data_IF_632223599802
#
_entry.id   IF_632223599802
#
_cell.length_a   1.000
_cell.length_b   1.000
_cell.length_c   1.000
_cell.angle_alpha   90.00
_cell.angle_beta   90.00
_cell.angle_gamma   90.00
#
_symmetry.space_group_name_H-M   'P 1'
#
loop_
_entity.id
_entity.type
_entity.pdbx_description
1 polymer ?
#
# COMPACT_ATOMS: atom_id res chain seq x y z
N UNK A 1 17.29 -9.43 -18.77
CA UNK A 1 18.67 -8.58 -18.88
C UNK A 1 19.51 -8.56 -18.46
N UNK A 2 20.31 -8.77 -16.51
CA UNK A 2 20.99 -9.01 -16.19
C UNK A 2 21.22 -10.44 -15.63
N UNK A 3 22.07 -10.76 -15.89
CA UNK A 3 22.61 -12.34 -15.27
C UNK A 3 24.10 -12.51 -14.40
N UNK A 4 24.00 -12.87 -13.50
CA UNK A 4 25.65 -13.03 -12.65
C UNK A 4 25.16 -14.86 -13.49
N UNK A 5 25.94 -15.60 -13.97
CA UNK A 5 25.96 -17.01 -13.86
C UNK A 5 27.63 -17.09 -13.19
N UNK A 6 27.77 -18.52 -12.70
CA UNK A 6 28.71 -18.91 -11.71
C UNK A 6 29.31 -19.81 -12.98
N UNK A 7 30.58 -19.63 -12.89
CA UNK A 7 31.63 -20.08 -14.70
C UNK A 7 31.50 -21.65 -14.61
N UNK A 8 30.77 -22.27 -13.32
CA UNK A 8 30.65 -24.07 -12.61
C UNK A 8 29.65 -24.10 -13.67
N UNK A 9 28.29 -23.53 -13.74
CA UNK A 9 27.05 -23.74 -13.94
C UNK A 9 27.37 -23.72 -15.55
N UNK A 10 27.87 -22.64 -16.19
CA UNK A 10 28.46 -22.79 -17.74
C UNK A 10 29.22 -24.07 -17.94
N UNK A 11 30.72 -24.21 -16.80
CA UNK A 11 31.38 -25.61 -17.28
C UNK A 11 30.47 -26.93 -17.65
N UNK A 12 29.37 -26.79 -16.63
CA UNK A 12 28.24 -28.12 -16.40
C UNK A 12 27.14 -28.28 -17.63
N UNK A 13 26.86 -27.03 -17.57
CA UNK A 13 25.77 -26.88 -18.81
C UNK A 13 25.62 -26.28 -20.28
N UNK A 14 27.35 -25.82 -20.35
CA UNK A 14 27.18 -25.31 -21.41
C UNK A 14 26.89 -23.85 -21.98
N UNK A 15 26.76 -23.08 -23.24
CA UNK A 15 26.89 -22.30 -23.80
C UNK A 15 25.55 -22.03 -23.74
N UNK A 16 24.75 -20.71 -24.25
CA UNK A 16 23.42 -20.55 -25.25
C UNK A 16 23.22 -21.18 -26.29
N UNK A 17 21.86 -21.49 -26.65
CA UNK A 17 21.95 -22.49 -27.63
C UNK A 17 21.86 -21.58 -28.92
N UNK A 18 22.76 -20.71 -29.53
CA UNK A 18 22.50 -20.29 -30.71
C UNK A 18 22.08 -20.84 -31.28
N UNK A 19 22.31 -21.87 -31.98
CA UNK A 19 21.78 -22.51 -33.18
C UNK A 19 20.07 -22.54 -33.44
N UNK A 20 19.84 -22.95 -32.15
CA UNK A 20 18.14 -22.74 -32.08
C UNK A 20 17.61 -21.30 -31.78
N UNK A 21 18.13 -20.61 -30.42
CA UNK A 21 17.87 -19.24 -30.49
C UNK A 21 18.36 -17.95 -31.81
N UNK A 22 19.23 -18.17 -32.24
CA UNK A 22 20.12 -17.06 -33.29
C UNK A 22 19.90 -15.97 -32.47
N UNK A 23 19.44 -14.57 -33.04
CA UNK A 23 19.27 -13.34 -32.98
C UNK A 23 18.10 -13.32 -31.68
N UNK A 24 18.01 -14.12 -30.57
CA UNK A 24 17.79 -13.72 -29.21
C UNK A 24 15.85 -13.87 -28.80
N UNK A 25 15.82 -13.98 -28.00
CA UNK A 25 14.33 -14.26 -27.42
C UNK A 25 14.08 -15.28 -26.68
N UNK A 26 14.75 -16.16 -26.23
CA UNK A 26 14.79 -17.44 -25.38
C UNK A 26 15.89 -18.27 -25.42
N UNK A 27 17.06 -17.82 -25.44
CA UNK A 27 18.34 -18.26 -24.96
C UNK A 27 18.31 -18.20 -23.88
N UNK A 28 18.53 -17.28 -22.96
CA UNK A 28 18.52 -17.34 -21.38
C UNK A 28 17.55 -18.27 -20.86
N UNK A 29 16.49 -18.25 -21.16
CA UNK A 29 15.17 -18.94 -20.77
C UNK A 29 15.53 -20.43 -21.14
N UNK A 30 15.96 -20.66 -22.02
CA UNK A 30 16.47 -22.41 -22.38
C UNK A 30 17.78 -22.45 -21.54
N UNK A 31 19.15 -21.59 -21.30
CA UNK A 31 20.13 -21.65 -19.89
C UNK A 31 19.37 -21.59 -18.86
N UNK A 32 18.46 -21.02 -18.63
CA UNK A 32 18.22 -21.01 -17.15
C UNK A 32 17.04 -22.59 -17.10
N UNK A 33 16.50 -22.81 -17.51
CA UNK A 33 15.13 -24.18 -17.80
C UNK A 33 16.61 -25.54 -17.32
N UNK A 34 17.66 -25.46 -18.74
CA UNK A 34 18.66 -26.29 -17.99
C UNK A 34 19.36 -26.62 -16.87
N UNK A 35 19.67 -25.06 -16.27
CA UNK A 35 20.51 -25.25 -15.00
C UNK A 35 19.29 -25.45 -13.67
N UNK A 36 18.03 -25.10 -14.01
CA UNK A 36 16.81 -25.83 -12.67
C UNK A 36 16.72 -27.31 -13.08
N UNK A 37 16.73 -27.73 -14.07
CA UNK A 37 17.00 -29.75 -14.39
C UNK A 37 18.20 -29.91 -13.96
N UNK A 38 19.12 -29.35 -13.95
CA UNK A 38 20.63 -29.88 -13.12
C UNK A 38 20.92 -29.42 -11.62
N UNK A 39 19.82 -28.77 -11.25
CA UNK A 39 19.69 -28.80 -10.09
C UNK A 39 20.13 -27.70 -9.03
N UNK A 40 20.22 -26.65 -10.14
CA UNK A 40 20.75 -25.35 -9.71
C UNK A 40 19.54 -24.22 -9.50
N UNK A 41 19.61 -23.59 -8.42
CA UNK A 41 18.67 -22.38 -8.21
C UNK A 41 19.18 -20.75 -8.89
N UNK A 42 17.93 -20.33 -9.21
CA UNK A 42 17.79 -18.82 -9.62
C UNK A 42 17.56 -18.18 -8.21
N UNK A 43 18.23 -16.80 -7.91
CA UNK A 43 18.05 -16.00 -7.05
C UNK A 43 17.77 -14.44 -7.20
N UNK A 44 16.92 -13.82 -7.07
CA UNK A 44 16.65 -12.60 -7.20
C UNK A 44 17.82 -11.78 -6.24
N UNK A 45 18.44 -11.10 -6.89
CA UNK A 45 19.64 -10.03 -6.10
C UNK A 45 18.43 -8.64 -6.35
N UNK A 46 17.92 -8.39 -4.69
CA UNK A 46 16.91 -7.82 -4.22
C UNK A 46 17.53 -6.28 -3.57
N UNK A 47 18.65 -6.26 -3.64
CA UNK A 47 19.34 -5.20 -2.72
C UNK A 47 20.56 -4.44 -3.96
N UNK A 48 20.45 -4.94 -5.71
CA UNK A 48 21.11 -4.54 -6.69
C UNK A 48 19.72 -3.83 -7.45
N UNK A 49 19.84 -2.72 -8.03
CA UNK A 49 18.65 -2.26 -9.52
C UNK A 49 19.73 -1.82 -10.12
N UNK A 50 19.36 -2.51 -10.91
CA UNK A 50 19.70 -2.27 -12.63
C UNK A 50 19.07 -1.78 -13.75
N UNK A 51 19.20 -0.28 -14.00
CA UNK A 51 17.98 0.15 -15.40
C UNK A 51 18.55 -1.09 -16.35
N UNK A 52 16.86 -0.45 -16.82
CA UNK A 52 17.09 -1.10 -18.12
C UNK A 52 16.20 -0.43 -19.11
N UNK A 53 16.54 -0.17 -20.19
CA UNK A 53 15.70 0.80 -21.21
C UNK A 53 15.31 -0.38 -22.22
N UNK A 54 14.24 -0.54 -22.06
CA UNK A 54 13.77 -1.52 -22.48
C UNK A 54 13.40 -1.45 -24.20
N UNK A 55 12.87 -2.30 -25.46
CA UNK A 55 12.74 -1.84 -26.46
C UNK A 55 13.57 -0.99 -27.48
N UNK A 56 14.49 -1.43 -27.34
CA UNK A 56 15.78 -0.40 -28.10
C UNK A 56 16.23 -1.08 -29.16
N UNK A 57 16.08 -2.80 -29.61
CA UNK A 57 16.11 -3.63 -30.37
C UNK A 57 14.97 -4.22 -31.13
N UNK A 58 14.67 -4.72 -32.45
CA UNK A 58 13.67 -4.93 -32.87
C UNK A 58 12.69 -4.50 -32.65
N UNK A 59 11.42 -4.24 -33.94
CA UNK A 59 10.69 -3.12 -33.84
C UNK A 59 9.54 -4.52 -34.26
N UNK A 60 9.25 -4.72 -35.69
CA UNK A 60 8.14 -6.08 -36.13
C UNK A 60 8.55 -7.24 -36.09
N UNK A 61 9.65 -8.04 -36.24
CA UNK A 61 10.17 -9.09 -35.94
C UNK A 61 10.53 -9.73 -34.69
N UNK A 62 10.03 -8.75 -34.18
CA UNK A 62 10.39 -9.42 -32.77
C UNK A 62 8.81 -10.20 -31.79
N UNK A 63 7.74 -9.99 -32.57
CA UNK A 63 6.55 -10.49 -31.89
C UNK A 63 6.22 -12.10 -32.20
N UNK A 64 6.65 -12.14 -33.83
CA UNK A 64 6.89 -13.36 -34.72
C UNK A 64 8.12 -14.12 -34.04
N UNK A 65 9.51 -13.78 -33.29
CA UNK A 65 10.53 -14.35 -33.11
C UNK A 65 10.00 -15.03 -31.67
N UNK A 66 9.25 -14.16 -30.93
CA UNK A 66 9.05 -14.34 -29.45
C UNK A 66 7.81 -15.30 -29.71
N UNK A 67 7.16 -15.55 -30.21
CA UNK A 67 6.38 -16.69 -30.47
C UNK A 67 6.89 -17.93 -30.97
N UNK A 68 7.50 -18.02 -31.71
CA UNK A 68 8.09 -18.91 -32.09
C UNK A 68 9.18 -19.55 -31.48
N UNK A 69 9.80 -18.69 -30.51
CA UNK A 69 10.79 -19.28 -29.49
C UNK A 69 9.84 -19.65 -28.34
N UNK A 70 9.16 -19.13 -27.66
CA UNK A 70 8.03 -19.55 -27.08
C UNK A 70 7.15 -20.71 -27.13
N UNK A 71 7.19 -21.19 -28.34
CA UNK A 71 6.91 -22.62 -28.55
C UNK A 71 7.95 -23.63 -28.58
N UNK A 72 9.03 -23.50 -29.12
CA UNK A 72 10.36 -24.32 -29.08
C UNK A 72 10.15 -24.79 -27.17
N UNK A 73 10.40 -23.76 -26.85
CA UNK A 73 10.35 -23.66 -24.83
C UNK A 73 9.13 -24.09 -24.77
N UNK A 74 8.26 -24.22 -24.94
CA UNK A 74 6.90 -25.09 -24.42
C UNK A 74 6.49 -26.64 -24.79
N UNK A 75 7.48 -27.08 -25.58
CA UNK A 75 8.19 -28.31 -25.84
C UNK A 75 9.18 -28.83 -25.85
N UNK A 76 9.92 -28.24 -25.41
CA UNK A 76 11.52 -28.59 -24.20
C UNK A 76 11.10 -28.78 -23.07
N UNK A 77 10.30 -27.86 -22.26
CA UNK A 77 10.09 -27.75 -21.03
C UNK A 77 8.68 -27.37 -20.80
N UNK A 78 7.77 -27.56 -20.66
CA UNK A 78 6.62 -27.58 -20.58
C UNK A 78 6.01 -27.14 -18.83
N UNK A 79 6.65 -28.11 -17.97
CA UNK A 79 6.64 -27.80 -16.70
C UNK A 79 7.47 -26.25 -16.26
N UNK A 80 8.34 -26.26 -16.93
CA UNK A 80 8.86 -24.82 -16.61
C UNK A 80 8.06 -23.27 -17.51
N UNK A 81 7.72 -23.32 -18.11
CA UNK A 81 6.66 -22.36 -18.95
C UNK A 81 5.64 -22.18 -18.03
N UNK A 82 4.92 -23.48 -17.84
CA UNK A 82 3.68 -23.27 -16.68
C UNK A 82 4.02 -23.02 -15.33
N UNK A 83 5.30 -22.96 -14.85
CA UNK A 83 5.70 -22.62 -13.64
C UNK A 83 5.95 -20.88 -13.61
N UNK A 84 6.18 -20.71 -14.42
CA UNK A 84 6.78 -19.27 -14.76
C UNK A 84 5.66 -18.50 -15.24
N UNK A 85 4.73 -18.90 -16.07
CA UNK A 85 3.72 -18.46 -16.13
C UNK A 85 2.66 -17.99 -14.81
N UNK A 86 2.74 -19.52 -14.09
CA UNK A 86 2.23 -19.21 -12.68
C UNK A 86 2.74 -18.15 -12.08
N UNK A 87 3.92 -18.18 -11.45
CA UNK A 87 4.63 -16.94 -11.26
C UNK A 87 4.30 -15.73 -11.28
N UNK A 88 4.53 -15.67 -12.40
CA UNK A 88 3.91 -14.09 -13.32
C UNK A 88 2.83 -13.71 -13.01
N UNK A 89 1.55 -14.28 -12.79
CA UNK A 89 0.68 -14.40 -11.88
C UNK A 89 0.44 -14.09 -10.90
N UNK A 90 0.81 -15.12 -9.97
CA UNK A 90 0.71 -14.22 -8.43
C UNK A 90 1.86 -13.59 -7.80
N UNK A 91 2.99 -12.81 -8.77
CA UNK A 91 3.73 -12.07 -8.40
C UNK A 91 4.42 -12.41 -6.82
N UNK A 92 4.51 -13.30 -6.27
CA UNK A 92 5.09 -13.47 -5.08
C UNK A 92 6.20 -12.67 -4.96
N UNK A 93 7.09 -11.86 -5.73
CA UNK A 93 8.04 -10.57 -5.25
C UNK A 93 7.30 -9.14 -5.77
N UNK A 94 5.94 -8.91 -5.32
CA UNK A 94 5.30 -7.50 -5.42
C UNK A 94 5.73 -6.82 -4.18
N UNK A 95 5.97 -7.43 -2.66
CA UNK A 95 6.34 -6.78 -1.71
C UNK A 95 8.21 -5.94 -2.17
N UNK A 96 8.75 -6.94 -2.53
CA UNK A 96 10.02 -6.32 -3.13
C UNK A 96 10.02 -5.05 -4.11
N UNK A 97 9.18 -5.53 -4.97
CA UNK A 97 9.33 -4.52 -6.10
C UNK A 97 8.40 -3.18 -5.76
N UNK A 98 7.74 -3.18 -4.99
CA UNK A 98 6.80 -2.36 -4.19
C UNK A 98 8.14 -1.35 -3.00
N UNK A 99 8.52 -2.11 -2.53
CA UNK A 99 9.73 -1.54 -1.45
C UNK A 99 10.81 -1.03 -2.95
N UNK A 100 11.41 -1.87 -3.97
CA UNK A 100 12.17 -0.74 -4.98
C UNK A 100 12.06 0.37 -5.33
N UNK A 101 10.49 0.95 -5.49
CA UNK A 101 9.43 1.56 -6.08
C UNK A 101 9.18 2.98 -5.18
N UNK A 102 9.14 2.72 -4.11
CA UNK A 102 9.35 3.27 -2.69
C UNK A 102 10.44 3.72 -3.16
N UNK A 103 11.47 3.41 -2.85
CA UNK A 103 13.01 3.72 -2.47
C UNK A 103 13.74 4.10 -3.89
N UNK A 104 13.31 4.44 -5.09
CA UNK A 104 13.62 5.49 -5.89
C UNK A 104 13.00 6.33 -5.68
N UNK A 105 11.59 6.62 -5.67
CA UNK A 105 11.00 7.70 -5.83
C UNK A 105 10.84 8.39 -3.91
N UNK A 106 11.52 7.79 -3.23
CA UNK A 106 11.69 8.96 -1.89
C UNK A 106 12.90 9.43 -2.06
N UNK A 107 13.70 9.58 -2.67
CA UNK A 107 14.87 10.28 -2.15
C UNK A 107 15.00 11.88 -2.05
N UNK A 108 14.52 12.74 -2.74
CA UNK A 108 14.75 14.08 -2.14
C UNK A 108 13.59 14.73 -1.76
N UNK A 109 12.08 14.19 -1.40
CA UNK A 109 11.38 15.29 -0.29
C UNK A 109 10.82 14.18 1.20
N UNK A 110 10.37 15.34 1.79
CA UNK A 110 9.41 14.72 3.08
C UNK A 110 8.19 13.59 2.83
N UNK A 111 8.08 12.72 3.31
CA UNK A 111 7.50 11.46 3.57
C UNK A 111 5.92 12.06 4.52
N UNK A 112 4.48 12.67 4.33
CA UNK A 112 3.55 12.55 4.73
C UNK A 112 2.85 11.44 4.87
N UNK A 113 2.18 11.00 5.77
CA UNK A 113 1.61 10.65 6.21
C UNK A 113 -0.29 11.28 6.19
N UNK A 114 -1.56 11.30 5.28
CA UNK A 114 -2.42 11.83 5.34
C UNK A 114 -3.37 10.54 6.22
N UNK A 115 -4.24 10.69 7.02
CA UNK A 115 -4.83 9.48 7.49
C UNK A 115 -6.44 10.76 7.33
N UNK A 116 -7.29 9.82 6.67
CA UNK A 116 -8.42 9.72 6.28
C UNK A 116 -9.78 8.57 6.63
N UNK A 117 -10.90 9.12 6.46
CA UNK A 117 -11.81 7.99 7.16
C UNK A 117 -12.25 7.51 5.96
N UNK A 118 -12.31 8.01 4.39
CA UNK A 118 -12.51 7.25 3.46
C UNK A 118 -12.02 8.29 2.32
N UNK A 119 -11.36 7.68 1.34
CA UNK A 119 -10.42 8.38 -0.06
C UNK A 119 -10.89 7.82 -1.18
N UNK A 120 -11.71 8.24 -1.84
CA UNK A 120 -12.27 8.16 -3.36
C UNK A 120 -11.51 9.19 -4.20
N UNK A 121 -11.54 8.39 -5.51
CA UNK A 121 -11.04 8.96 -6.57
C UNK A 121 -11.66 10.06 -6.84
N UNK A 122 -11.11 11.50 -6.42
CA UNK A 122 -11.75 13.27 -7.25
C UNK A 122 -12.90 13.12 -8.56
N UNK A 123 -12.59 12.11 -9.70
CA UNK A 123 -13.14 11.62 -10.30
C UNK A 123 -14.82 11.45 -10.03
N UNK A 124 -15.04 11.01 -8.51
CA UNK A 124 -16.43 10.25 -8.55
C UNK A 124 -17.14 10.87 -7.88
N UNK A 125 -18.42 11.03 -8.54
CA UNK A 125 -19.79 11.20 -8.15
C UNK A 125 -19.88 11.13 -6.52
N UNK A 126 -20.18 12.19 -5.63
CA UNK A 126 -20.73 11.91 -3.79
C UNK A 126 -19.52 11.98 -3.38
N UNK A 127 -18.29 12.57 -3.78
CA UNK A 127 -17.13 13.07 -2.82
C UNK A 127 -17.21 14.01 -1.81
N UNK A 128 -16.60 13.45 -0.37
CA UNK A 128 -17.11 14.66 0.80
C UNK A 128 -15.85 15.49 0.72
N UNK A 129 -16.76 16.89 1.30
CA UNK A 129 -15.38 17.91 1.30
C UNK A 129 -13.97 17.84 2.27
N UNK A 130 -13.60 17.00 2.65
CA UNK A 130 -12.90 16.61 3.44
C UNK A 130 -11.39 15.72 2.33
N UNK A 131 -12.13 15.13 1.54
CA UNK A 131 -11.61 13.93 0.39
C UNK A 131 -11.43 15.05 -0.43
N UNK A 132 -12.34 16.11 -1.25
CA UNK A 132 -11.50 17.34 -1.92
C UNK A 132 -10.74 17.71 -1.42
N UNK A 133 -10.88 18.38 0.13
CA UNK A 133 -9.58 19.51 0.57
C UNK A 133 -8.13 18.56 0.23
N UNK A 134 -8.05 17.34 0.92
CA UNK A 134 -6.58 16.05 0.50
C UNK A 134 -6.18 16.23 -0.79
N UNK A 135 -7.26 16.02 -1.57
CA UNK A 135 -6.74 16.35 -3.34
C UNK A 135 -6.42 17.37 -3.50
N UNK A 136 -6.61 18.47 -3.18
CA UNK A 136 -6.30 19.93 -3.10
C UNK A 136 -4.93 19.91 -2.84
N UNK A 137 -4.63 19.34 -1.07
CA UNK A 137 -3.66 19.57 -1.13
C UNK A 137 -2.52 18.96 -1.44
N UNK A 138 -2.60 17.54 -2.02
CA UNK A 138 -1.91 17.23 -2.69
C UNK A 138 -1.35 17.31 -3.82
N UNK A 139 -2.28 17.89 -4.77
CA UNK A 139 -1.88 18.57 -6.08
C UNK A 139 -1.29 19.91 -5.91
N UNK A 140 -1.56 20.58 -5.10
CA UNK A 140 -0.87 21.94 -4.77
C UNK A 140 0.63 21.29 -4.53
N UNK A 141 0.57 20.36 -3.55
CA UNK A 141 1.90 20.16 -2.72
C UNK A 141 3.03 18.88 -3.37
N UNK A 142 2.92 18.36 -4.10
CA UNK A 142 3.59 17.56 -4.80
C UNK A 142 4.32 17.60 -5.48
N UNK A 143 5.41 18.75 -5.33
CA UNK A 143 6.26 19.03 -5.84
C UNK A 143 7.10 19.11 -4.63
N UNK A 144 6.92 19.36 -3.64
CA UNK A 144 7.74 19.96 -2.12
C UNK A 144 7.42 18.11 -1.18
N UNK A 145 6.68 17.52 -1.31
CA UNK A 145 5.95 16.36 -0.61
C UNK A 145 5.74 15.67 -1.56
N UNK A 146 6.53 14.11 -0.75
CA UNK A 146 5.51 12.23 -1.28
C UNK A 146 4.45 12.69 0.10
N UNK A 147 3.27 12.09 -0.86
CA UNK A 147 2.06 11.89 -0.12
C UNK A 147 1.59 10.80 -0.15
N UNK A 148 1.17 9.79 1.19
CA UNK A 148 0.85 8.55 1.28
C UNK A 148 -0.32 8.69 1.89
N UNK A 149 -1.63 8.70 1.94
CA UNK A 149 -2.79 8.49 2.36
C UNK A 149 -3.47 7.29 2.94
N UNK A 150 -3.52 7.46 4.22
CA UNK A 150 -4.51 5.83 4.78
C UNK A 150 -5.76 6.07 4.81
N UNK A 151 -6.34 4.88 4.12
CA UNK A 151 -8.09 5.15 4.86
C UNK A 151 -8.31 3.53 5.11
N UNK A 152 -9.48 4.03 5.62
CA UNK A 152 -10.27 2.73 5.81
C UNK A 152 -11.58 2.72 4.82
N UNK A 153 -11.72 1.38 3.33
CA UNK A 153 -12.45 1.59 2.48
C UNK A 153 -13.67 0.80 3.11
N UNK A 154 -14.67 1.29 2.75
CA UNK A 154 -16.25 0.24 2.48
C UNK A 154 -16.82 -0.69 2.25
N UNK A 155 -15.68 -0.05 0.75
CA UNK A 155 -16.49 -1.73 -0.38
C UNK A 155 -15.46 -2.66 -0.14
N UNK A 156 -14.19 -2.72 0.66
CA UNK A 156 -13.91 -4.52 0.97
C UNK A 156 -13.43 -4.33 2.80
N UNK A 157 -13.81 -3.19 2.68
CA UNK A 157 -13.83 -3.51 4.61
C UNK A 157 -12.37 -3.79 5.17
N UNK A 158 -11.33 -2.89 4.22
CA UNK A 158 -9.99 -3.08 4.82
C UNK A 158 -9.34 -1.73 4.70
N UNK A 159 -8.30 -1.40 5.31
CA UNK A 159 -7.28 -0.47 5.45
C UNK A 159 -6.45 -0.06 4.22
N UNK A 160 -6.27 0.80 3.45
CA UNK A 160 -5.51 1.09 2.31
C UNK A 160 -4.33 1.99 2.74
N UNK A 161 -3.69 2.09 1.71
CA UNK A 161 -2.45 3.29 1.50
C UNK A 161 -2.20 3.56 -0.27
N UNK A 162 -2.45 4.49 -0.62
CA UNK A 162 -2.28 5.50 -1.86
C UNK A 162 -1.37 6.10 -1.27
N UNK A 163 0.07 6.05 -2.32
CA UNK A 163 1.35 6.89 -2.38
C UNK A 163 1.07 7.11 -3.37
N UNK A 164 1.31 8.96 -3.46
CA UNK A 164 1.03 9.98 -4.45
C UNK A 164 3.00 9.93 -4.55
N UNK A 165 3.71 9.51 -5.63
CA UNK A 165 4.87 9.53 -5.88
C UNK A 165 5.13 10.39 -6.92
N UNK A 166 6.40 11.08 -7.50
CA UNK A 166 6.80 11.98 -8.52
C UNK A 166 6.66 11.07 -9.80
N UNK A 167 6.58 10.06 -9.65
CA UNK A 167 6.52 9.15 -11.54
C UNK A 167 5.38 7.79 -11.26
N UNK A 168 4.42 7.89 -9.83
CA UNK A 168 4.14 6.64 -9.95
C UNK A 168 2.62 6.92 -8.88
N UNK A 169 1.66 6.64 -8.59
CA UNK A 169 0.72 6.31 -8.21
C UNK A 169 0.59 5.21 -7.46
N UNK A 170 0.67 4.65 -6.79
CA UNK A 170 0.53 3.00 -5.65
C UNK A 170 -0.54 2.93 -4.39
N UNK A 171 -1.06 2.35 -5.01
CA UNK A 171 -2.30 1.52 -3.72
C UNK A 171 -1.78 0.07 -3.08
N UNK A 172 -1.65 -0.13 -1.81
CA UNK A 172 -1.13 -1.29 -0.72
C UNK A 172 -2.36 -1.53 -0.02
N UNK A 173 -2.93 -2.58 0.25
CA UNK A 173 -3.46 -2.74 1.22
C UNK A 173 -3.13 -3.21 2.25
N UNK A 174 -3.28 -2.57 3.77
CA UNK A 174 -2.81 -2.76 4.71
C UNK A 174 -3.34 -3.46 6.03
N UNK A 175 -2.95 -5.14 5.83
CA UNK A 175 -3.11 -5.96 6.58
C UNK A 175 -4.80 -6.53 6.65
N UNK A 176 -4.83 -7.94 7.07
CA UNK A 176 -6.42 -8.23 7.16
C UNK A 176 -6.62 -7.77 8.68
N UNK A 177 -7.35 -7.28 8.83
CA UNK A 177 -7.95 -6.68 10.16
C UNK A 177 -9.52 -7.19 10.63
N UNK A 178 -9.83 -7.97 11.74
CA UNK A 178 -11.21 -8.22 11.98
C UNK A 178 -12.02 -6.93 12.00
N UNK A 179 -13.26 -6.73 11.34
CA UNK A 179 -14.01 -5.76 11.09
C UNK A 179 -13.83 -4.76 11.70
N UNK A 180 -13.78 -3.15 11.85
CA UNK A 180 -13.77 -2.15 12.43
C UNK A 180 -14.90 -2.20 13.60
N UNK A 181 -14.73 -1.79 14.73
CA UNK A 181 -16.00 -1.89 15.38
C UNK A 181 -15.55 -0.25 16.44
N UNK A 182 -16.26 0.23 16.18
CA UNK A 182 -15.95 2.17 16.72
C UNK A 182 -16.12 2.02 18.19
N UNK A 183 -16.12 0.79 18.84
CA UNK A 183 -15.92 0.59 20.24
C UNK A 183 -14.59 0.38 20.80
N UNK A 184 -13.36 -0.43 19.62
CA UNK A 184 -12.31 -0.78 20.22
C UNK A 184 -11.25 0.87 19.61
N UNK A 185 -10.51 1.20 20.57
CA UNK A 185 -9.90 2.86 20.52
C UNK A 185 -8.36 1.94 19.52
N UNK A 186 -8.04 1.02 20.06
CA UNK A 186 -6.54 0.27 19.89
C UNK A 186 -6.99 -0.83 19.21
N UNK A 187 -5.53 -1.53 18.23
CA UNK A 187 -6.14 -2.90 17.61
C UNK A 187 -4.00 -3.08 17.44
N UNK A 188 -3.62 -4.27 18.23
CA UNK A 188 -2.05 -4.84 18.41
C UNK A 188 -2.19 -4.79 16.78
N UNK A 189 -2.49 -5.75 16.16
CA UNK A 189 -2.32 -5.78 14.91
C UNK A 189 -1.82 -4.49 13.84
N UNK A 190 -2.92 -3.85 13.89
CA UNK A 190 -2.95 -2.29 13.44
C UNK A 190 -1.98 -1.46 14.00
N UNK A 191 -1.47 -1.35 15.33
CA UNK A 191 -0.08 -0.78 15.44
C UNK A 191 1.25 -1.37 15.05
N UNK A 192 0.82 -2.65 15.10
CA UNK A 192 2.13 -3.51 14.55
C UNK A 192 2.50 -2.88 12.99
N UNK A 193 1.76 -2.98 12.02
CA UNK A 193 0.95 -2.84 10.92
C UNK A 193 1.68 -0.89 10.49
N UNK A 194 1.20 -0.47 11.16
CA UNK A 194 1.55 1.10 10.79
C UNK A 194 2.85 1.69 11.69
N UNK A 195 3.50 0.95 12.42
CA UNK A 195 5.21 0.96 12.24
C UNK A 195 5.99 0.69 11.86
N UNK A 196 5.50 -0.81 10.77
CA UNK A 196 6.10 -1.25 9.23
C UNK A 196 5.82 0.09 8.13
N UNK A 197 4.65 0.57 8.06
CA UNK A 197 4.20 1.35 7.24
C UNK A 197 5.29 2.56 7.40
N UNK A 198 5.51 2.87 8.72
CA UNK A 198 6.11 4.24 8.81
C UNK A 198 7.64 4.08 8.88
N UNK A 199 7.99 3.28 8.99
CA UNK A 199 9.30 2.91 9.03
C UNK A 199 9.81 2.65 7.60
N UNK A 200 8.65 2.07 6.47
CA UNK A 200 9.30 1.39 5.22
C UNK A 200 8.84 2.47 4.87
N UNK A 201 8.16 3.43 4.75
CA UNK A 201 7.71 4.97 4.17
C UNK A 201 8.73 5.88 4.69
N UNK A 202 9.10 5.49 5.55
CA UNK A 202 10.45 6.43 6.06
C UNK A 202 9.31 7.96 6.60
N UNK A 203 8.14 8.18 7.19
CA UNK A 203 7.30 9.04 7.17
C UNK A 203 7.94 10.13 8.68
N UNK A 204 8.02 11.43 7.89
CA UNK A 204 8.94 12.40 8.57
C UNK A 204 7.49 13.08 9.20
N UNK A 205 6.01 13.03 8.87
CA UNK A 205 5.04 13.85 8.97
C UNK A 205 3.59 13.37 8.97
N UNK A 206 2.68 13.52 10.04
CA UNK A 206 1.42 12.61 10.24
C UNK A 206 0.78 13.59 10.11
N UNK A 207 -0.28 13.60 9.02
CA UNK A 207 -1.26 14.84 9.01
C UNK A 207 -2.70 14.08 9.04
N UNK A 208 -3.43 14.47 10.23
CA UNK A 208 -5.19 14.05 10.45
C UNK A 208 -5.64 14.63 9.52
N UNK A 209 -6.72 14.07 9.15
CA UNK A 209 -7.92 14.75 8.28
C UNK A 209 -9.11 14.47 9.28
N UNK A 210 -9.14 12.91 9.27
CA UNK A 210 -10.43 12.70 9.92
C UNK A 210 -10.14 11.43 10.76
N UNK A 211 -10.18 10.76 11.82
CA UNK A 211 -10.28 9.80 12.76
C UNK A 211 -11.72 8.50 12.52
N UNK A 212 -12.46 8.87 11.97
CA UNK A 212 -13.72 7.87 12.16
C UNK A 212 -13.23 6.43 11.01
N UNK A 213 -13.35 5.58 11.90
CA UNK A 213 -12.78 4.32 10.90
C UNK A 213 -11.32 3.83 11.45
N UNK A 214 -10.70 4.62 12.35
CA UNK A 214 -9.14 4.75 12.84
C UNK A 214 -9.12 4.51 14.08
N UNK A 215 -8.24 3.76 14.04
CA UNK A 215 -7.52 3.28 15.58
C UNK A 215 -6.93 4.43 16.15
N UNK A 216 -6.56 4.20 17.18
CA UNK A 216 -6.06 5.64 18.14
C UNK A 216 -4.41 5.36 18.02
N UNK A 217 -3.87 4.20 17.76
CA UNK A 217 -2.57 3.64 17.68
C UNK A 217 -1.63 4.69 16.97
N UNK A 218 -2.35 5.48 16.05
CA UNK A 218 -1.68 5.76 15.30
C UNK A 218 -0.41 7.37 16.33
N UNK A 219 -1.25 7.63 17.04
CA UNK A 219 -0.93 9.05 18.08
C UNK A 219 0.45 7.98 18.79
N UNK A 220 -0.14 7.06 19.43
CA UNK A 220 1.15 6.04 20.23
C UNK A 220 1.92 5.86 19.39
N UNK A 221 2.03 4.97 18.44
CA UNK A 221 3.11 5.39 17.09
C UNK A 221 3.68 6.40 16.31
N UNK A 222 2.80 7.56 16.51
CA UNK A 222 3.95 9.14 16.55
C UNK A 222 4.30 9.07 17.67
N UNK A 223 4.47 9.18 18.59
CA UNK A 223 5.42 9.99 19.70
C UNK A 223 6.44 8.74 19.99
N UNK A 224 6.27 7.10 20.20
CA UNK A 224 7.20 6.49 20.01
C UNK A 224 8.33 6.65 18.55
N UNK A 225 8.08 7.01 17.80
CA UNK A 225 9.12 7.63 16.70
C UNK A 225 9.14 8.99 16.51
N UNK A 226 9.00 9.68 17.23
CA UNK A 226 8.95 11.09 17.50
C UNK A 226 8.55 11.78 15.96
N UNK A 227 7.24 11.57 15.30
CA UNK A 227 7.09 12.28 14.52
C UNK A 227 6.22 13.40 14.62
N UNK A 228 6.04 14.59 14.07
CA UNK A 228 5.30 15.28 14.62
C UNK A 228 3.87 15.07 13.70
N UNK A 229 2.46 15.34 14.66
CA UNK A 229 1.17 14.96 14.21
C UNK A 229 0.72 16.46 14.02
N UNK A 230 -0.17 17.06 12.89
CA UNK A 230 -0.91 17.76 12.49
C UNK A 230 -2.35 17.41 12.53
N UNK A 231 -3.57 17.55 12.78
CA UNK A 231 -4.98 17.23 12.56
C UNK A 231 -5.56 18.74 12.47
N UNK A 232 -6.23 18.79 11.29
CA UNK A 232 -7.11 19.30 10.73
C UNK A 232 -7.85 19.01 11.39
N UNK A 233 -9.31 20.21 11.54
CA UNK A 233 -10.52 19.54 11.96
C UNK A 233 -11.46 19.99 11.00
N UNK A 234 -12.36 19.27 10.32
CA UNK A 234 -13.47 19.14 9.19
C UNK A 234 -15.13 19.20 9.98
N UNK A 235 -14.70 18.80 10.82
CA UNK A 235 -16.25 18.56 11.36
C UNK A 235 -16.02 18.24 13.15
N UNK A 236 -17.04 18.06 13.77
CA UNK A 236 -16.43 17.96 15.18
C UNK A 236 -16.55 16.75 15.49
N UNK A 237 -16.25 15.71 14.92
CA UNK A 237 -15.89 14.05 15.40
C UNK A 237 -15.19 14.42 16.53
N UNK A 238 -14.57 14.82 16.85
CA UNK A 238 -13.25 15.05 17.95
C UNK A 238 -14.12 15.40 19.56
N UNK A 239 -15.10 15.90 19.26
CA UNK A 239 -15.61 16.17 20.41
C UNK A 239 -17.36 15.37 20.49
N UNK A 240 -17.65 14.95 18.86
CA UNK A 240 -18.63 14.45 19.47
C UNK A 240 -18.71 13.34 18.12
N UNK A 241 -19.03 11.65 18.48
CA UNK A 241 -19.23 10.92 17.36
C UNK A 241 -19.99 11.27 16.22
N UNK A 242 -21.33 11.31 16.42
CA UNK A 242 -22.34 11.63 15.33
C UNK A 242 -21.67 13.07 14.41
N UNK A 243 -20.53 13.28 14.65
CA UNK A 243 -19.89 14.89 13.66
C UNK A 243 -20.58 16.34 14.20
N UNK A 244 -21.66 16.32 13.95
CA UNK A 244 -22.81 17.52 14.07
C UNK A 244 -23.08 18.34 15.33
N UNK A 245 -22.71 17.87 16.18
CA UNK A 245 -23.24 18.32 17.69
C UNK A 245 -24.74 18.75 17.75
N UNK A 246 -25.29 17.93 17.14
CA UNK A 246 -26.72 17.74 17.06
C UNK A 246 -27.33 16.77 17.48
N UNK A 247 -28.24 16.98 18.83
CA UNK A 247 -29.30 15.87 19.03
C UNK A 247 -31.08 16.41 18.86
N UNK A 248 -31.69 15.53 18.68
CA UNK A 248 -32.85 15.06 18.81
C UNK A 248 -33.68 15.39 19.18
N UNK A 249 -33.45 16.20 20.15
CA UNK A 249 -33.65 16.51 21.43
C UNK A 249 -33.88 18.12 21.97
N UNK A 250 -32.30 18.53 21.75
CA UNK A 250 -32.69 20.13 21.82
C UNK A 250 -32.22 21.46 20.69
N UNK A 251 -31.83 20.76 19.59
CA UNK A 251 -31.41 20.50 18.22
C UNK A 251 -29.28 21.49 18.28
N UNK A 252 -28.79 21.64 19.22
CA UNK A 252 -28.01 22.08 18.77
C UNK A 252 -27.00 21.77 20.48
N UNK A 253 -25.88 20.85 20.49
CA UNK A 253 -25.48 19.80 22.10
C UNK A 253 -25.02 20.93 22.48
N UNK A 254 -24.72 22.15 23.40
CA UNK A 254 -24.34 22.77 24.33
C UNK A 254 -23.26 21.82 25.00
N UNK A 255 -23.40 20.40 25.04
CA UNK A 255 -22.63 19.83 26.01
C UNK A 255 -22.04 18.57 25.47
N UNK A 256 -20.93 18.34 25.03
CA UNK A 256 -20.05 17.20 24.62
C UNK A 256 -19.38 16.91 25.96
N UNK A 257 -20.00 15.41 26.81
CA UNK A 257 -19.10 15.17 27.77
C UNK A 257 -19.12 13.61 27.45
N UNK A 258 -18.24 12.81 28.46
CA UNK A 258 -18.04 11.28 28.17
C UNK A 258 -19.34 10.84 28.84
N UNK A 259 -20.37 11.13 29.94
CA UNK A 259 -21.53 10.69 30.19
C UNK A 259 -22.72 11.07 29.66
N UNK A 260 -22.79 12.68 28.91
CA UNK A 260 -23.89 12.85 28.03
C UNK A 260 -24.67 12.41 26.30
N UNK A 261 -22.96 12.07 26.29
CA UNK A 261 -23.30 11.18 25.36
C UNK A 261 -23.50 9.93 25.13
N UNK A 262 -23.49 9.20 26.07
CA UNK A 262 -23.95 7.62 26.21
C UNK A 262 -25.46 7.38 25.16
N UNK A 263 -26.55 8.28 25.56
CA UNK A 263 -28.01 7.96 25.21
C UNK A 263 -28.21 8.61 23.32
N UNK A 264 -27.21 9.33 23.15
CA UNK A 264 -27.39 10.22 21.80
C UNK A 264 -26.30 8.61 20.82
N UNK A 265 -25.00 8.34 21.40
CA UNK A 265 -24.26 7.49 20.61
C UNK A 265 -24.96 6.57 20.62
N UNK A 266 -25.70 5.62 21.55
CA UNK A 266 -26.49 4.52 22.02
C UNK A 266 -27.41 4.62 20.55
N UNK A 267 -28.42 5.04 20.52
CA UNK A 267 -29.36 5.60 19.39
C UNK A 267 -28.90 5.02 18.10
N UNK A 268 -27.75 6.13 17.82
CA UNK A 268 -26.84 6.51 16.68
C UNK A 268 -26.36 5.14 16.06
N UNK A 269 -25.56 4.04 16.79
CA UNK A 269 -25.01 3.21 16.42
C UNK A 269 -25.25 1.93 16.73
N UNK A 270 -25.87 2.00 17.73
CA UNK A 270 -26.92 0.73 18.29
C UNK A 270 -26.03 -0.34 19.41
N UNK A 271 -25.37 0.75 19.82
CA UNK A 271 -24.31 0.11 21.30
C UNK A 271 -24.89 0.26 22.65
N UNK A 272 -24.27 -0.70 23.48
CA UNK A 272 -24.57 -1.27 24.71
C UNK A 272 -24.35 0.54 25.42
N UNK A 273 -25.30 1.23 25.97
CA UNK A 273 -24.82 3.07 26.46
C UNK A 273 -24.25 2.17 27.92
N UNK A 274 -23.47 1.26 28.49
CA UNK A 274 -22.96 1.18 29.84
C UNK A 274 -21.44 1.40 29.25
N UNK A 275 -21.08 0.98 27.95
CA UNK A 275 -19.54 1.40 27.60
C UNK A 275 -19.39 2.48 26.87
N UNK A 276 -20.12 3.55 26.54
CA UNK A 276 -19.69 4.21 25.72
C UNK A 276 -19.16 5.39 27.13
N UNK A 277 -20.00 5.73 28.13
CA UNK A 277 -18.98 6.38 29.01
C UNK A 277 -17.10 6.74 28.83
N UNK A 278 -17.14 5.14 29.44
CA UNK A 278 -15.64 5.10 29.18
C UNK A 278 -14.89 5.19 27.94
N UNK A 279 -15.26 4.30 26.71
CA UNK A 279 -14.60 5.08 25.72
C UNK A 279 -14.62 6.23 24.97
N UNK A 280 -15.74 6.89 25.41
CA UNK A 280 -15.42 8.55 24.75
C UNK A 280 -14.31 9.58 25.92
N UNK A 281 -14.41 8.89 27.56
CA UNK A 281 -13.45 9.44 27.95
C UNK A 281 -12.32 8.90 27.75
N UNK A 282 -11.64 7.89 27.20
CA UNK A 282 -10.10 7.44 26.79
C UNK A 282 -10.05 8.28 25.40
N UNK A 283 -11.37 8.62 24.47
CA UNK A 283 -10.70 9.43 23.55
C UNK A 283 -10.35 10.91 23.69
N UNK A 284 -11.34 11.57 24.34
CA UNK A 284 -10.88 12.51 24.90
C UNK A 284 -9.58 12.71 25.60
N UNK A 285 -8.86 11.87 26.32
CA UNK A 285 -8.03 11.90 26.94
C UNK A 285 -6.69 11.59 26.22
N UNK A 286 -6.77 11.43 24.94
CA UNK A 286 -5.51 11.19 23.68
C UNK A 286 -5.80 12.72 22.67
N UNK A 287 -7.28 13.04 22.39
CA UNK A 287 -6.71 14.01 21.58
C UNK A 287 -6.71 15.48 22.51
#
# INVERSE_FOLDING_TARGET
>A
FCMYIKREAINNIGLFDEKTFGKGYGEENDFSYRCLQAGYRHLLCDNTYIYHKGTQSFSQEKTELINSHLQILKSRYPSCVENTESFVQQNPISDIQLNIRYAINSHSKKNVLIVIHDFKEAEKKNIGGTTLHVHDLITNMKEEFNFHVLYYSDDDFKYHVTSFLPFDKITSTLGAYSQYTTLNLYNDTFNRDIKILIDTLKIDLIHIHHLKHMYLDIFKVAKERSIPVIYTLHDFYSICPSVKLFNKETFLCNYANAAGCGSCIAKTFNLNINFIPLWRKEFYEIL
#
